data_IF_044660747022
#
_entry.id   IF_044660747022
#
_cell.length_a   1.000
_cell.length_b   1.000
_cell.length_c   1.000
_cell.angle_alpha   90.00
_cell.angle_beta   90.00
_cell.angle_gamma   90.00
#
_symmetry.space_group_name_H-M   'P 1'
#
loop_
_entity.id
_entity.type
_entity.pdbx_description
1 polymer ?
#
# COMPACT_ATOMS: atom_id res chain seq x y z
N UNK A 1 36.01 -0.17 -38.34
CA UNK A 1 36.02 -1.28 -37.78
C UNK A 1 36.48 -1.97 -36.73
N UNK A 2 35.56 -3.09 -35.93
CA UNK A 2 36.24 -3.68 -35.01
C UNK A 2 36.05 -3.45 -33.51
N UNK A 3 35.12 -3.36 -32.88
CA UNK A 3 35.48 -3.35 -31.13
C UNK A 3 33.72 -4.44 -30.85
N UNK A 4 34.70 -5.39 -29.88
CA UNK A 4 34.13 -6.57 -30.08
C UNK A 4 32.67 -6.85 -29.28
N UNK A 5 31.89 -7.72 -29.61
CA UNK A 5 30.80 -8.25 -28.67
C UNK A 5 31.16 -9.03 -27.65
N UNK A 6 30.67 -8.59 -25.85
CA UNK A 6 30.26 -8.87 -24.86
C UNK A 6 29.18 -9.64 -24.67
N UNK A 7 29.55 -11.13 -24.91
CA UNK A 7 28.61 -11.86 -24.43
C UNK A 7 28.93 -12.71 -23.00
N UNK A 8 27.81 -12.17 -22.20
CA UNK A 8 28.12 -12.22 -20.63
C UNK A 8 26.65 -13.06 -20.47
N UNK A 9 26.58 -14.17 -21.27
CA UNK A 9 25.72 -15.28 -20.14
C UNK A 9 26.57 -15.51 -19.32
N UNK A 10 25.89 -15.23 -18.30
CA UNK A 10 26.34 -15.46 -16.10
C UNK A 10 24.92 -16.07 -15.98
N UNK A 11 25.46 -17.40 -16.11
CA UNK A 11 24.40 -18.09 -14.87
C UNK A 11 23.63 -17.58 -13.75
N UNK A 12 22.54 -17.27 -13.86
CA UNK A 12 21.84 -16.45 -13.30
C UNK A 12 20.61 -17.15 -11.88
N UNK A 13 21.87 -17.23 -10.90
CA UNK A 13 21.38 -17.84 -9.97
C UNK A 13 20.54 -18.76 -9.11
N UNK A 14 19.63 -19.36 -8.97
CA UNK A 14 18.22 -20.12 -8.49
C UNK A 14 17.63 -19.16 -6.80
N UNK A 15 19.09 -18.44 -5.85
CA UNK A 15 18.58 -17.61 -5.07
C UNK A 15 18.02 -16.50 -5.08
N UNK A 16 18.33 -15.69 -6.03
CA UNK A 16 18.04 -14.58 -7.30
C UNK A 16 15.85 -14.74 -7.28
N UNK A 17 15.77 -15.32 -7.97
CA UNK A 17 14.55 -15.87 -8.72
C UNK A 17 13.29 -15.71 -7.01
N UNK A 18 14.19 -16.15 -6.12
CA UNK A 18 12.84 -15.98 -4.43
C UNK A 18 12.99 -14.69 -3.98
N UNK A 19 13.56 -13.17 -4.48
CA UNK A 19 13.57 -11.74 -4.03
C UNK A 19 12.75 -11.37 -5.15
N UNK A 20 13.16 -11.55 -6.43
CA UNK A 20 12.39 -11.68 -7.60
C UNK A 20 10.82 -11.49 -7.76
N UNK A 21 10.63 -12.59 -7.12
CA UNK A 21 9.18 -12.39 -7.02
C UNK A 21 8.29 -12.12 -5.86
N UNK A 22 9.14 -11.28 -4.75
CA UNK A 22 8.83 -10.08 -3.59
C UNK A 22 8.76 -9.27 -3.79
N UNK A 23 9.17 -8.32 -4.98
CA UNK A 23 8.64 -6.71 -6.11
C UNK A 23 9.04 -7.15 -7.60
N UNK A 24 8.43 -7.69 -8.22
CA UNK A 24 8.42 -7.78 -9.72
C UNK A 24 8.33 -6.76 -10.35
N UNK A 25 7.77 -5.72 -9.86
CA UNK A 25 7.53 -4.71 -10.73
C UNK A 25 9.21 -3.85 -10.55
N UNK A 26 9.99 -3.68 -9.32
CA UNK A 26 11.41 -3.42 -9.66
C UNK A 26 12.22 -3.86 -10.36
N UNK A 27 11.94 -5.10 -10.72
CA UNK A 27 12.79 -6.12 -12.08
C UNK A 27 12.02 -5.97 -13.58
N UNK A 28 11.32 -4.97 -13.70
CA UNK A 28 11.35 -4.75 -14.99
C UNK A 28 10.09 -5.78 -15.63
N UNK A 29 9.71 -6.34 -14.85
CA UNK A 29 8.51 -7.91 -14.66
C UNK A 29 7.38 -7.21 -15.10
N UNK A 30 6.48 -7.92 -15.64
CA UNK A 30 5.35 -7.40 -16.33
C UNK A 30 4.10 -8.22 -16.00
N UNK A 31 3.01 -8.16 -15.61
CA UNK A 31 1.61 -9.06 -15.52
C UNK A 31 1.25 -9.42 -16.70
N UNK A 32 0.93 -10.52 -17.27
CA UNK A 32 0.50 -11.14 -18.66
C UNK A 32 -0.96 -12.04 -17.68
N UNK A 33 -1.76 -12.58 -18.34
CA UNK A 33 -2.95 -13.48 -18.36
C UNK A 33 -2.21 -14.44 -17.88
N UNK A 34 -0.86 -15.16 -18.66
CA UNK A 34 -0.15 -16.49 -18.06
C UNK A 34 1.05 -15.96 -17.02
N UNK A 35 0.87 -14.88 -15.99
CA UNK A 35 1.94 -14.74 -15.17
C UNK A 35 2.59 -13.61 -15.35
N UNK A 36 3.70 -13.41 -14.28
CA UNK A 36 4.81 -12.40 -14.83
C UNK A 36 6.08 -12.89 -15.74
N UNK A 37 6.32 -11.55 -16.80
CA UNK A 37 7.53 -11.73 -17.50
C UNK A 37 8.12 -11.19 -17.36
N UNK A 38 9.56 -11.72 -17.65
CA UNK A 38 10.93 -10.33 -17.80
C UNK A 38 11.15 -9.82 -18.57
N UNK A 39 11.17 -8.71 -18.63
CA UNK A 39 11.13 -7.92 -19.87
C UNK A 39 12.55 -6.68 -19.98
N UNK A 40 13.09 -6.68 -21.22
CA UNK A 40 14.49 -5.71 -21.15
C UNK A 40 13.80 -4.15 -20.76
N UNK A 41 14.20 -3.45 -20.24
CA UNK A 41 13.93 -1.78 -19.30
C UNK A 41 13.31 -1.29 -20.71
N UNK A 42 13.96 -1.40 -22.08
CA UNK A 42 14.04 -0.49 -23.76
C UNK A 42 12.51 -0.76 -23.83
N UNK A 43 11.61 -2.01 -23.83
CA UNK A 43 11.02 -2.16 -23.74
C UNK A 43 9.62 -2.15 -22.82
N UNK A 44 9.68 -2.09 -21.97
CA UNK A 44 9.14 -1.83 -20.66
C UNK A 44 8.45 -0.59 -20.75
N UNK A 45 7.11 -1.04 -20.95
CA UNK A 45 5.90 -0.29 -20.88
C UNK A 45 4.01 -0.89 -20.53
N UNK A 46 3.90 -0.87 -19.38
CA UNK A 46 3.52 -1.58 -18.71
C UNK A 46 1.94 -2.16 -19.44
N UNK A 47 0.94 -1.09 -20.11
CA UNK A 47 0.39 -1.41 -20.72
C UNK A 47 0.42 -1.96 -22.47
N UNK A 48 1.26 -1.47 -22.86
CA UNK A 48 1.51 -1.41 -24.32
C UNK A 48 2.23 -2.96 -24.51
N UNK A 49 3.48 -2.80 -23.42
CA UNK A 49 4.11 -4.66 -23.40
C UNK A 49 3.39 -5.94 -23.18
N UNK A 50 2.07 -5.30 -21.75
CA UNK A 50 1.34 -6.79 -21.53
C UNK A 50 0.55 -7.24 -22.91
N UNK A 51 -0.03 -6.21 -23.48
CA UNK A 51 -1.04 -6.38 -24.38
C UNK A 51 -0.13 -7.02 -25.71
N UNK A 52 0.95 -6.73 -26.32
CA UNK A 52 2.14 -7.35 -26.68
C UNK A 52 2.16 -8.67 -26.49
N UNK A 53 3.02 -9.05 -25.44
CA UNK A 53 2.88 -10.14 -25.01
C UNK A 53 1.69 -10.96 -25.01
N UNK A 54 0.95 -10.99 -24.38
CA UNK A 54 -0.25 -11.94 -24.36
C UNK A 54 -1.01 -11.98 -25.98
N UNK A 55 -0.67 -11.25 -26.95
CA UNK A 55 -0.95 -11.69 -28.21
C UNK A 55 -0.27 -12.26 -28.86
N UNK A 56 1.26 -12.49 -28.48
CA UNK A 56 2.43 -13.06 -28.96
C UNK A 56 2.11 -14.23 -28.26
N UNK A 57 1.67 -14.74 -27.06
CA UNK A 57 1.46 -16.02 -26.26
C UNK A 57 -0.21 -16.73 -26.98
N UNK A 58 -0.94 -15.53 -27.39
CA UNK A 58 -2.25 -16.28 -28.02
C UNK A 58 -1.89 -16.87 -29.33
N UNK A 59 -1.34 -16.48 -29.57
CA UNK A 59 -0.92 -17.02 -31.53
C UNK A 59 0.00 -17.73 -31.56
N UNK A 60 0.84 -18.21 -30.42
CA UNK A 60 1.92 -19.14 -30.31
C UNK A 60 0.91 -20.54 -29.28
N UNK A 61 0.00 -19.94 -28.91
CA UNK A 61 -0.54 -21.81 -28.42
C UNK A 61 -2.16 -21.39 -28.28
N UNK A 62 -2.58 -22.20 -29.42
CA UNK A 62 -3.92 -23.02 -29.42
C UNK A 62 -4.21 -23.55 -28.73
N UNK A 63 -5.89 -23.74 -28.45
CA UNK A 63 -6.22 -23.91 -27.24
C UNK A 63 -6.10 -25.59 -26.31
N UNK A 64 -5.14 -26.31 -27.30
CA UNK A 64 -5.44 -27.81 -26.63
C UNK A 64 -3.71 -28.24 -26.21
N UNK A 65 -3.06 -27.23 -26.05
CA UNK A 65 -1.38 -27.20 -25.47
C UNK A 65 -1.20 -27.39 -24.18
N UNK A 66 -0.80 -28.45 -23.18
CA UNK A 66 0.52 -28.80 -22.02
C UNK A 66 1.54 -27.87 -22.64
N UNK A 67 1.69 -26.86 -23.28
CA UNK A 67 2.86 -26.02 -23.17
C UNK A 67 2.11 -25.05 -22.09
N UNK A 68 0.76 -24.48 -22.06
CA UNK A 68 0.57 -23.57 -21.21
C UNK A 68 0.98 -23.32 -20.07
N UNK A 69 1.77 -24.73 -19.10
CA UNK A 69 2.04 -24.39 -18.51
C UNK A 69 2.91 -24.74 -17.87
N UNK A 70 4.05 -24.08 -19.08
CA UNK A 70 5.35 -24.30 -19.09
C UNK A 70 5.52 -23.25 -18.81
N UNK A 71 6.18 -22.08 -17.57
CA UNK A 71 6.72 -21.00 -17.34
C UNK A 71 7.92 -20.48 -18.79
N UNK A 72 8.78 -21.78 -18.45
CA UNK A 72 9.93 -21.29 -19.16
C UNK A 72 9.77 -21.12 -20.61
N UNK A 73 9.01 -22.00 -21.35
CA UNK A 73 8.74 -22.05 -22.76
C UNK A 73 7.94 -20.64 -23.08
N UNK A 74 6.87 -20.10 -22.09
CA UNK A 74 6.41 -18.94 -22.49
C UNK A 74 7.60 -17.41 -22.05
N UNK A 75 8.46 -17.58 -21.51
CA UNK A 75 9.41 -16.36 -21.12
C UNK A 75 10.65 -16.60 -22.44
N UNK A 76 10.69 -17.96 -23.42
CA UNK A 76 11.61 -17.38 -24.48
C UNK A 76 10.74 -17.21 -25.28
N UNK A 77 9.44 -17.08 -25.62
CA UNK A 77 8.69 -16.89 -26.11
C UNK A 77 8.44 -14.80 -26.73
N UNK A 78 8.73 -14.86 -24.79
CA UNK A 78 8.90 -13.23 -24.60
C UNK A 78 9.98 -12.33 -24.64
N UNK A 79 11.13 -13.62 -24.89
CA UNK A 79 12.67 -12.79 -24.95
C UNK A 79 12.45 -12.73 -26.46
N UNK A 80 12.50 -13.97 -27.31
CA UNK A 80 12.16 -13.63 -28.84
C UNK A 80 11.85 -12.52 -29.32
N UNK A 81 10.26 -12.18 -28.38
CA UNK A 81 9.56 -11.39 -29.28
C UNK A 81 9.79 -9.47 -28.64
N UNK A 82 10.98 -9.50 -27.52
CA UNK A 82 11.71 -8.53 -27.52
C UNK A 82 13.14 -8.25 -28.33
N UNK A 83 13.39 -9.16 -29.18
CA UNK A 83 14.17 -9.26 -29.86
C UNK A 83 14.00 -8.25 -31.32
N UNK A 84 12.72 -8.91 -31.52
CA UNK A 84 11.71 -8.24 -32.83
C UNK A 84 11.10 -7.29 -32.91
N UNK A 85 10.62 -6.81 -31.71
CA UNK A 85 9.69 -5.56 -31.83
C UNK A 85 10.52 -4.29 -31.80
N UNK A 86 9.48 -3.58 -32.75
CA UNK A 86 9.87 -2.10 -33.21
C UNK A 86 9.99 -0.97 -31.33
N UNK A 87 10.74 -0.71 -31.13
CA UNK A 87 10.84 0.35 -30.21
C UNK A 87 10.70 1.39 -30.33
N UNK A 88 10.06 1.93 -31.90
CA UNK A 88 9.86 2.81 -32.46
C UNK A 88 8.64 3.04 -31.90
N UNK A 89 7.80 2.10 -32.27
CA UNK A 89 5.78 2.26 -32.18
C UNK A 89 5.46 2.09 -30.53
N UNK A 90 6.36 1.86 -29.60
CA UNK A 90 6.35 2.71 -27.91
C UNK A 90 5.56 3.68 -27.79
N UNK A 91 4.43 3.87 -27.33
CA UNK A 91 3.93 5.05 -26.70
C UNK A 91 4.66 5.72 -25.93
N UNK A 92 4.99 6.90 -26.80
CA UNK A 92 6.06 8.12 -25.91
C UNK A 92 5.08 8.77 -24.54
N UNK A 93 5.47 8.33 -23.69
CA UNK A 93 4.94 8.47 -22.37
C UNK A 93 5.10 10.27 -22.08
N UNK A 94 4.12 11.35 -22.69
CA UNK A 94 4.03 12.56 -22.14
C UNK A 94 4.48 13.16 -21.07
N UNK A 95 5.79 13.43 -20.27
CA UNK A 95 5.94 13.56 -18.92
C UNK A 95 5.43 15.09 -18.57
N UNK A 96 4.44 14.68 -18.00
CA UNK A 96 3.05 16.08 -17.30
C UNK A 96 3.92 17.40 -17.18
N UNK A 97 4.13 18.20 -17.66
CA UNK A 97 5.00 19.49 -17.58
C UNK A 97 4.51 20.34 -16.34
N UNK A 98 5.21 21.42 -15.72
CA UNK A 98 4.54 21.66 -14.49
C UNK A 98 3.55 22.50 -14.31
N UNK A 99 3.14 22.90 -15.98
CA UNK A 99 1.54 23.15 -16.62
C UNK A 99 0.68 22.84 -15.72
N UNK A 100 0.69 21.59 -16.50
CA UNK A 100 -0.53 20.27 -16.32
C UNK A 100 -0.63 20.08 -15.25
N UNK A 101 0.68 20.00 -14.43
CA UNK A 101 0.65 19.23 -12.93
C UNK A 101 0.01 20.79 -12.20
N UNK A 102 0.10 21.85 -12.70
CA UNK A 102 -0.92 23.06 -11.46
C UNK A 102 -2.30 23.05 -12.41
N UNK A 103 -2.50 22.72 -13.59
CA UNK A 103 -4.34 22.39 -14.16
C UNK A 103 -4.64 21.29 -12.98
N UNK A 104 -3.82 20.50 -12.64
CA UNK A 104 -4.95 19.23 -12.29
C UNK A 104 -4.91 19.65 -11.01
N UNK A 105 -4.29 20.49 -10.40
CA UNK A 105 -4.38 20.88 -8.59
C UNK A 105 -6.01 22.03 -8.73
N UNK A 106 -5.34 22.71 -9.52
CA UNK A 106 -6.56 23.64 -10.23
C UNK A 106 -8.00 23.41 -9.70
N UNK A 107 -8.14 22.00 -11.34
CA UNK A 107 -9.38 21.29 -11.28
C UNK A 107 -9.48 20.48 -9.82
N UNK A 108 -8.76 20.14 -9.23
CA UNK A 108 -8.89 19.23 -7.92
C UNK A 108 -9.53 20.33 -6.74
N UNK A 109 -8.97 21.13 -6.96
CA UNK A 109 -9.11 22.52 -6.09
C UNK A 109 -10.95 22.66 -6.33
N UNK A 110 -11.00 22.92 -7.51
CA UNK A 110 -11.99 23.22 -8.31
C UNK A 110 -13.66 22.40 -7.49
N UNK A 111 -13.20 21.35 -7.93
CA UNK A 111 -14.18 19.91 -7.49
C UNK A 111 -13.99 19.80 -6.14
N UNK A 112 -13.34 20.07 -4.96
CA UNK A 112 -13.65 20.15 -3.58
C UNK A 112 -14.80 21.14 -3.38
N UNK A 113 -14.05 22.35 -4.42
CA UNK A 113 -15.20 23.81 -3.60
C UNK A 113 -16.43 23.40 -4.33
N UNK A 114 -16.99 22.90 -5.74
CA UNK A 114 -18.39 22.27 -5.86
C UNK A 114 -18.79 21.81 -4.85
N UNK A 115 -18.70 20.85 -4.13
CA UNK A 115 -19.14 19.70 -3.40
C UNK A 115 -19.16 20.15 -1.89
N UNK A 116 -18.35 21.04 -1.76
CA UNK A 116 -18.61 21.96 -0.41
C UNK A 116 -19.87 22.77 -0.53
N UNK A 117 -20.02 23.48 -1.77
CA UNK A 117 -21.37 24.39 -1.58
C UNK A 117 -22.73 23.41 -2.19
N UNK A 118 -22.65 22.64 -2.71
CA UNK A 118 -23.56 21.40 -3.16
C UNK A 118 -24.33 21.11 -1.29
N UNK A 119 -22.80 20.66 -0.50
CA UNK A 119 -23.67 20.16 0.86
C UNK A 119 -23.74 21.40 1.35
N UNK A 120 -23.53 22.85 1.16
CA UNK A 120 -23.91 23.52 2.15
C UNK A 120 -25.57 24.18 1.76
N UNK A 121 -25.85 23.57 0.41
CA UNK A 121 -26.95 23.90 -0.14
C UNK A 121 -28.06 23.04 -0.08
N UNK A 122 -27.82 21.77 0.54
CA UNK A 122 -28.28 20.85 0.44
C UNK A 122 -29.63 20.82 1.92
N UNK A 123 -30.86 20.74 1.57
CA UNK A 123 -31.95 20.68 2.81
C UNK A 123 -31.55 20.29 4.19
N UNK A 124 -31.20 20.26 5.48
CA UNK A 124 -31.37 19.65 6.35
C UNK A 124 -31.92 18.60 6.52
N UNK A 125 -32.72 18.00 5.86
CA UNK A 125 -33.92 17.03 6.13
C UNK A 125 -33.60 15.73 4.94
N UNK A 126 -32.96 15.66 4.13
CA UNK A 126 -31.90 15.02 3.33
C UNK A 126 -30.71 14.50 3.67
N UNK A 127 -31.00 13.21 4.60
CA UNK A 127 -29.49 12.54 4.48
C UNK A 127 -29.10 12.05 4.44
N UNK A 128 -28.39 12.71 3.50
CA UNK A 128 -26.90 12.17 2.50
C UNK A 128 -25.80 11.14 3.30
N UNK A 129 -26.21 9.87 2.94
CA UNK A 129 -25.04 8.69 3.85
C UNK A 129 -24.07 9.50 3.70
N UNK A 130 -23.16 9.52 4.87
CA UNK A 130 -21.51 10.04 4.55
C UNK A 130 -20.72 9.36 4.66
N UNK A 131 -20.06 8.77 3.40
CA UNK A 131 -19.09 8.20 3.53
C UNK A 131 -18.00 8.75 4.62
N UNK A 132 -17.51 7.51 5.30
CA UNK A 132 -16.47 7.95 6.50
C UNK A 132 -15.32 8.35 6.66
N UNK A 133 -15.51 9.96 6.19
CA UNK A 133 -14.25 10.74 6.36
C UNK A 133 -14.38 10.92 7.96
N UNK A 134 -13.64 10.21 8.91
CA UNK A 134 -13.42 10.24 9.86
C UNK A 134 -12.26 10.96 9.97
N UNK A 135 -12.72 12.46 10.69
CA UNK A 135 -12.13 13.36 11.64
C UNK A 135 -13.06 14.28 12.18
N UNK A 136 -13.78 14.10 13.03
CA UNK A 136 -14.57 14.98 13.97
C UNK A 136 -14.03 13.97 15.92
N UNK A 137 -13.23 13.98 16.15
CA UNK A 137 -12.85 14.03 17.65
C UNK A 137 -13.48 15.70 18.07
N UNK A 138 -14.48 15.90 18.26
CA UNK A 138 -14.68 16.76 19.74
C UNK A 138 -14.10 16.84 20.61
N UNK A 139 -13.18 17.85 20.96
CA UNK A 139 -12.67 18.22 22.23
C UNK A 139 -12.76 17.40 23.48
N UNK A 140 -12.55 16.07 23.52
CA UNK A 140 -13.21 15.46 24.48
C UNK A 140 -13.87 13.71 24.54
N UNK A 141 -13.98 13.68 23.09
CA UNK A 141 -15.05 12.26 22.35
C UNK A 141 -13.92 11.77 22.39
N UNK A 142 -13.58 10.07 23.22
CA UNK A 142 -12.46 9.25 23.05
C UNK A 142 -13.02 8.23 21.59
N UNK A 143 -11.71 8.34 20.93
CA UNK A 143 -12.30 7.32 19.63
C UNK A 143 -11.41 5.94 19.71
N UNK A 144 -12.59 4.92 19.05
CA UNK A 144 -11.37 3.59 19.20
C UNK A 144 -10.48 3.48 19.27
N UNK A 145 -9.59 4.44 18.76
CA UNK A 145 -7.65 4.61 18.88
C UNK A 145 -7.03 4.62 19.44
N UNK A 146 -8.08 5.59 20.65
CA UNK A 146 -7.65 5.52 22.22
C UNK A 146 -7.82 4.09 22.69
N UNK A 147 -8.83 3.49 22.36
CA UNK A 147 -9.17 2.40 23.17
C UNK A 147 -8.02 1.07 22.89
N UNK A 148 -7.85 1.26 21.76
CA UNK A 148 -6.83 0.20 21.20
C UNK A 148 -5.40 0.60 21.62
N UNK A 149 -5.18 1.64 22.11
CA UNK A 149 -4.14 2.45 22.70
C UNK A 149 -3.79 1.51 24.27
N UNK A 150 -5.02 1.72 24.67
CA UNK A 150 -5.16 1.20 26.21
C UNK A 150 -5.14 -0.34 26.23
N UNK A 151 -6.34 -1.14 25.38
CA UNK A 151 -5.88 -2.18 25.60
C UNK A 151 -4.71 -2.87 24.96
N UNK A 152 -3.44 -2.04 24.17
CA UNK A 152 -2.20 -2.65 23.87
C UNK A 152 -1.59 -2.11 24.83
N UNK A 153 -1.27 -1.46 25.85
CA UNK A 153 -0.78 -1.02 26.98
C UNK A 153 -1.24 -2.25 28.03
N UNK A 154 -2.66 -2.53 28.46
CA UNK A 154 -2.74 -3.32 29.81
C UNK A 154 -2.11 -4.99 29.11
N UNK A 155 -2.49 -5.32 27.49
CA UNK A 155 -2.35 -6.06 27.30
C UNK A 155 -0.82 -7.09 26.75
N UNK A 156 -0.20 -6.00 26.05
CA UNK A 156 1.41 -6.03 25.78
C UNK A 156 2.18 -6.78 26.85
N UNK A 157 1.96 -6.53 27.99
CA UNK A 157 2.57 -6.73 29.34
C UNK A 157 2.42 -8.34 29.50
N UNK A 158 1.73 -8.74 29.34
CA UNK A 158 1.25 -10.41 29.27
C UNK A 158 2.35 -11.40 28.05
N UNK A 159 2.50 -10.63 26.63
CA UNK A 159 3.73 -11.11 26.12
C UNK A 159 5.14 -10.90 25.73
N UNK A 160 5.63 -10.18 26.97
CA UNK A 160 6.66 -9.55 27.03
C UNK A 160 8.07 -11.05 26.68
N UNK A 161 7.86 -11.97 26.97
CA UNK A 161 8.77 -13.09 26.80
C UNK A 161 8.80 -13.34 25.27
N UNK A 162 7.79 -12.88 24.37
CA UNK A 162 7.93 -13.67 23.04
C UNK A 162 8.85 -12.31 22.26
N UNK A 163 9.20 -11.30 22.78
CA UNK A 163 9.92 -10.45 21.89
C UNK A 163 8.57 -9.24 21.61
N UNK A 164 8.87 -7.78 21.63
CA UNK A 164 8.24 -6.39 21.07
C UNK A 164 7.17 -7.10 19.68
N UNK A 165 7.79 -7.19 19.13
CA UNK A 165 6.83 -7.39 17.42
C UNK A 165 6.21 -8.32 17.61
N UNK A 166 6.56 -9.55 17.94
CA UNK A 166 5.63 -10.87 17.79
C UNK A 166 4.36 -10.73 19.31
N UNK A 167 4.75 -10.04 20.24
CA UNK A 167 4.14 -9.53 21.50
C UNK A 167 2.97 -8.43 21.16
N UNK A 168 3.17 -7.38 19.95
CA UNK A 168 2.51 -6.46 19.49
C UNK A 168 1.61 -6.98 18.13
N UNK A 169 1.89 -8.17 17.56
CA UNK A 169 1.27 -8.84 16.44
C UNK A 169 0.33 -9.71 17.03
N UNK A 170 0.56 -10.30 17.92
CA UNK A 170 -0.65 -11.28 18.65
C UNK A 170 -1.92 -10.31 19.37
N UNK A 171 -1.31 -9.48 20.35
CA UNK A 171 -2.01 -8.60 20.77
C UNK A 171 -2.99 -7.32 19.79
N UNK A 172 -2.89 -7.57 18.57
CA UNK A 172 -3.36 -7.12 17.49
C UNK A 172 -4.27 -8.24 16.63
N UNK A 173 -3.78 -8.98 16.69
CA UNK A 173 -4.89 -10.22 16.08
C UNK A 173 -6.03 -10.65 17.31
N UNK A 174 -5.76 -10.55 18.25
CA UNK A 174 -6.61 -10.35 19.43
C UNK A 174 -7.52 -9.58 19.66
N UNK A 175 -7.67 -7.95 19.54
CA UNK A 175 -7.99 -7.13 19.32
C UNK A 175 -8.91 -7.31 18.02
N UNK A 176 -8.55 -7.71 16.71
CA UNK A 176 -9.33 -7.85 15.63
C UNK A 176 -11.12 -8.84 16.01
N UNK A 177 -10.28 -9.71 16.65
CA UNK A 177 -10.99 -10.06 17.20
C UNK A 177 -12.53 -10.36 18.46
N UNK A 178 -11.93 -9.43 18.72
CA UNK A 178 -13.13 -9.09 19.69
C UNK A 178 -14.31 -8.20 19.14
N UNK A 179 -15.03 -8.29 19.73
CA UNK A 179 -16.56 -7.69 19.20
C UNK A 179 -16.52 -6.45 19.03
N UNK A 180 -17.27 -5.67 18.71
CA UNK A 180 -17.73 -4.08 18.98
C UNK A 180 -18.39 -3.94 19.70
N UNK A 181 -18.73 -4.52 21.02
CA UNK A 181 -19.70 -4.04 22.13
C UNK A 181 -18.21 -4.32 23.06
N UNK A 182 -17.41 -5.02 22.76
CA UNK A 182 -15.95 -5.18 24.15
C UNK A 182 -14.91 -4.21 23.97
N UNK A 183 -15.04 -3.92 22.42
CA UNK A 183 -14.38 -2.51 21.98
C UNK A 183 -14.66 -1.70 22.75
N UNK A 184 -16.06 -1.41 22.58
CA UNK A 184 -17.05 -0.23 23.20
C UNK A 184 -16.25 0.17 24.70
N UNK A 185 -16.47 -1.43 25.07
CA UNK A 185 -16.13 -1.40 26.72
C UNK A 185 -15.07 -0.67 27.12
N UNK A 186 -13.92 -1.12 26.59
CA UNK A 186 -12.54 -0.56 26.59
C UNK A 186 -11.81 1.06 25.91
N UNK A 187 -12.97 1.25 25.23
CA UNK A 187 -13.60 2.67 25.01
C UNK A 187 -14.01 3.66 26.21
N UNK A 188 -14.91 2.61 27.22
CA UNK A 188 -15.28 3.36 28.13
C UNK A 188 -14.21 3.19 29.27
N UNK A 189 -13.53 2.26 29.63
CA UNK A 189 -12.60 2.48 30.87
C UNK A 189 -11.16 2.91 30.71
N UNK A 190 -11.25 3.36 29.21
CA UNK A 190 -10.43 4.85 28.73
C UNK A 190 -10.95 5.83 29.12
N UNK A 191 -11.86 5.72 28.76
CA UNK A 191 -12.68 7.43 29.14
C UNK A 191 -13.30 7.96 30.97
N UNK A 192 -12.62 6.54 31.66
CA UNK A 192 -13.23 6.65 33.09
C UNK A 192 -11.20 6.96 33.58
N UNK A 193 -10.35 6.16 32.80
CA UNK A 193 -9.38 6.68 33.21
C UNK A 193 -8.64 8.49 33.29
N UNK A 194 -9.36 8.78 31.90
CA UNK A 194 -9.07 9.97 31.61
C UNK A 194 -9.80 10.66 32.99
N UNK A 195 -10.85 10.64 33.27
CA UNK A 195 -11.36 10.92 34.21
C UNK A 195 -10.79 11.19 35.34
N UNK A 196 -9.86 10.25 35.50
CA UNK A 196 -9.03 10.12 37.18
C UNK A 196 -7.69 10.75 37.00
N UNK A 197 -7.42 11.83 35.25
CA UNK A 197 -6.62 12.54 35.41
C UNK A 197 -5.39 11.57 35.35
N UNK A 198 -5.08 10.53 34.31
CA UNK A 198 -4.57 9.24 34.02
C UNK A 198 -4.41 9.30 32.24
N UNK A 199 -3.24 9.01 31.67
CA UNK A 199 -3.31 9.18 30.37
C UNK A 199 -2.34 7.91 29.61
N UNK A 200 -2.45 7.63 28.35
CA UNK A 200 -0.64 6.44 28.24
C UNK A 200 -0.44 7.22 26.97
N UNK A 201 0.77 7.03 27.95
CA UNK A 201 1.93 7.58 27.09
C UNK A 201 2.83 6.56 26.89
N UNK A 202 3.49 6.29 25.34
CA UNK A 202 4.05 4.99 24.69
C UNK A 202 4.33 3.50 25.32
N UNK A 203 2.53 3.06 25.69
CA UNK A 203 2.49 2.25 26.60
C UNK A 203 2.36 1.98 27.99
N UNK A 204 2.68 2.77 28.35
CA UNK A 204 2.26 3.16 30.00
C UNK A 204 1.48 3.81 30.35
N UNK A 205 0.72 3.29 31.42
CA UNK A 205 -0.17 4.32 31.59
C UNK A 205 0.71 5.62 32.58
N UNK A 206 0.38 6.82 32.22
CA UNK A 206 1.05 7.88 33.44
C UNK A 206 -0.06 8.84 33.60
N UNK A 207 0.59 9.69 34.64
CA UNK A 207 -0.48 11.05 34.60
C UNK A 207 -0.25 11.90 34.12
N UNK A 208 -1.34 12.31 33.38
CA UNK A 208 -1.84 14.06 32.56
C UNK A 208 -0.43 14.79 32.58
N UNK A 209 -0.20 15.52 34.13
CA UNK A 209 1.21 16.18 34.42
C UNK A 209 2.77 15.29 33.62
N UNK A 210 2.71 14.07 34.12
CA UNK A 210 3.87 13.65 33.44
C UNK A 210 4.18 13.45 32.47
N UNK A 211 2.81 13.18 31.44
CA UNK A 211 2.72 13.43 30.01
C UNK A 211 3.23 15.00 29.19
N UNK A 212 2.44 15.75 29.97
CA UNK A 212 3.07 17.20 29.63
C UNK A 212 4.91 17.48 29.92
N UNK A 213 5.42 16.32 30.89
CA UNK A 213 6.49 17.07 30.90
C UNK A 213 7.24 16.62 30.18
N UNK A 214 7.17 14.76 29.84
CA UNK A 214 7.72 14.38 29.01
C UNK A 214 7.69 14.58 27.61
N UNK A 215 6.51 15.11 27.19
CA UNK A 215 6.43 16.16 26.16
C UNK A 215 7.22 17.09 25.65
N UNK A 216 7.32 18.25 26.54
CA UNK A 216 8.01 19.18 27.10
C UNK A 216 9.31 19.24 26.90
N UNK A 217 10.03 18.23 27.72
CA UNK A 217 11.47 18.02 27.20
C UNK A 217 11.94 17.49 26.06
N UNK A 218 11.13 16.77 25.56
CA UNK A 218 11.37 16.09 23.88
C UNK A 218 11.59 17.30 22.73
N UNK A 219 10.85 19.01 23.15
CA UNK A 219 10.77 19.94 22.03
C UNK A 219 11.94 20.96 22.32
N UNK A 220 12.60 20.73 23.57
CA UNK A 220 14.06 21.02 23.78
C UNK A 220 15.01 20.96 23.35
N UNK A 221 15.43 19.77 22.87
CA UNK A 221 16.31 18.65 21.96
C UNK A 221 16.04 18.97 20.76
#
# INVERSE_FOLDING_TARGET
MLLGRCLQARTFCQTHFRSIWRTPQDNYAINSKYGWFLVPKTHYAPRWTANAINQVIEENISEDSEKAGDLESLQKLVDEWAETVNIEEKPKVEKKTRADAKRQKDQALYRSQIREDVVRQADPTVKSKPTPRVKISSAGAVSFTHAWNYYLATHHKQYMQLGTKEARKIVASNWNLLSVDDKEHYRQEYADLLKQGKDIYKGEIVSKEEKLERTRKKKKK
#
